data_IF_713445623330
#
_entry.id   IF_713445623330
#
_cell.length_a   1.000
_cell.length_b   1.000
_cell.length_c   1.000
_cell.angle_alpha   90.00
_cell.angle_beta   90.00
_cell.angle_gamma   90.00
#
_symmetry.space_group_name_H-M   'P 1'
#
loop_
_entity.id
_entity.type
_entity.pdbx_description
1 polymer ?
#
# COMPACT_ATOMS: atom_id res chain seq x y z
N UNK A 1 -4.63 13.99 -16.35
CA UNK A 1 -3.61 12.93 -15.41
C UNK A 1 -2.03 13.11 -15.61
N UNK A 2 -2.24 12.72 -14.26
CA UNK A 2 -0.85 13.19 -13.50
C UNK A 2 -0.08 12.29 -13.08
N UNK A 3 1.12 11.57 -13.82
CA UNK A 3 1.98 10.31 -13.16
C UNK A 3 3.11 10.49 -12.69
N UNK A 4 3.87 9.70 -11.61
CA UNK A 4 4.92 9.98 -11.17
C UNK A 4 5.34 8.92 -10.77
N UNK A 5 6.28 8.00 -10.79
CA UNK A 5 6.96 6.71 -10.59
C UNK A 5 8.19 7.04 -9.26
N UNK A 6 8.38 6.41 -8.02
CA UNK A 6 8.92 6.67 -7.22
C UNK A 6 9.31 4.91 -7.38
N UNK A 7 11.04 4.76 -7.05
CA UNK A 7 11.49 3.31 -6.39
C UNK A 7 10.93 3.18 -5.44
N UNK A 8 9.93 2.62 -4.90
CA UNK A 8 9.56 2.70 -2.72
C UNK A 8 8.42 2.00 -3.23
N UNK A 9 8.28 0.84 -2.30
CA UNK A 9 7.25 -0.33 -1.97
C UNK A 9 8.22 -1.45 -1.16
N UNK A 10 7.13 -2.24 -1.36
CA UNK A 10 6.80 -3.49 -0.32
C UNK A 10 8.57 -4.27 -0.54
N UNK A 11 9.49 -3.77 -1.40
CA UNK A 11 10.55 -4.11 -1.96
C UNK A 11 12.07 -3.74 -0.43
N UNK A 12 11.56 -2.58 -0.31
CA UNK A 12 12.39 -1.50 0.97
C UNK A 12 12.27 -2.29 1.87
N UNK A 13 10.56 -2.64 2.65
CA UNK A 13 10.36 -3.19 3.56
C UNK A 13 10.64 -4.28 4.10
N UNK A 14 11.24 -5.17 2.92
CA UNK A 14 11.65 -6.45 3.47
C UNK A 14 12.91 -6.54 3.72
N UNK A 15 13.73 -5.17 2.97
CA UNK A 15 15.45 -5.21 2.65
C UNK A 15 15.30 -4.54 4.53
N UNK A 16 14.74 -3.83 5.14
CA UNK A 16 15.02 -3.31 6.33
C UNK A 16 14.65 -4.86 7.01
N UNK A 17 13.60 -5.83 6.90
CA UNK A 17 13.90 -6.64 7.54
C UNK A 17 15.14 -7.50 7.30
N UNK A 18 15.33 -7.30 6.48
CA UNK A 18 16.29 -8.62 6.22
C UNK A 18 17.58 -7.63 6.97
N UNK A 19 17.88 -6.67 6.93
CA UNK A 19 19.07 -5.74 7.25
C UNK A 19 19.34 -5.91 9.18
N UNK A 20 17.93 -5.46 9.38
CA UNK A 20 17.65 -5.81 10.91
C UNK A 20 17.70 -7.18 11.80
N UNK A 21 17.20 -7.92 11.01
CA UNK A 21 17.05 -9.35 11.90
C UNK A 21 18.10 -10.38 11.02
N UNK A 22 18.72 -9.85 10.00
CA UNK A 22 19.84 -10.62 9.15
C UNK A 22 19.48 -11.62 8.99
N UNK A 23 17.73 -11.81 8.50
CA UNK A 23 17.41 -12.49 7.43
C UNK A 23 17.84 -12.48 5.80
N UNK A 24 17.73 -13.91 5.34
CA UNK A 24 17.77 -14.17 3.75
C UNK A 24 16.16 -13.47 3.72
N UNK A 25 16.04 -12.70 2.11
CA UNK A 25 15.34 -12.28 1.38
C UNK A 25 14.18 -13.01 1.44
N UNK A 26 14.15 -14.64 1.01
CA UNK A 26 13.04 -15.27 1.12
C UNK A 26 12.45 -15.59 2.59
N UNK A 27 13.36 -15.97 3.62
CA UNK A 27 13.11 -15.90 5.33
C UNK A 27 12.04 -14.47 5.57
N UNK A 28 12.77 -13.02 5.47
CA UNK A 28 12.20 -11.73 5.72
C UNK A 28 11.19 -11.45 4.65
N UNK A 29 10.59 -11.67 2.95
CA UNK A 29 9.46 -12.04 3.00
C UNK A 29 8.02 -13.12 2.92
N UNK A 30 8.49 -14.28 3.58
CA UNK A 30 8.10 -15.15 4.51
C UNK A 30 7.21 -14.64 6.06
N UNK A 31 8.22 -13.75 6.63
CA UNK A 31 8.05 -13.28 7.92
C UNK A 31 7.00 -12.02 7.76
N UNK A 32 7.16 -11.27 6.97
CA UNK A 32 6.34 -10.12 6.48
C UNK A 32 5.07 -10.36 5.86
N UNK A 33 4.84 -11.75 5.56
CA UNK A 33 3.64 -11.81 5.35
C UNK A 33 2.60 -13.25 6.35
N UNK A 34 3.81 -13.82 7.03
CA UNK A 34 3.06 -14.95 7.95
C UNK A 34 3.02 -14.19 9.12
N UNK A 35 3.91 -13.20 9.78
CA UNK A 35 4.33 -13.16 10.99
C UNK A 35 5.25 -14.12 11.57
N UNK A 36 5.72 -13.89 12.62
CA UNK A 36 6.94 -14.29 13.35
C UNK A 36 7.95 -13.67 13.27
N UNK A 37 8.01 -12.55 13.28
CA UNK A 37 8.98 -11.04 13.65
C UNK A 37 8.78 -10.83 14.82
N UNK A 38 9.74 -10.57 16.17
CA UNK A 38 9.99 -10.24 17.16
C UNK A 38 9.19 -8.98 17.41
N UNK A 39 8.40 -8.87 18.62
CA UNK A 39 7.52 -7.61 19.21
C UNK A 39 7.98 -6.32 18.50
N UNK A 40 9.33 -6.28 18.74
CA UNK A 40 9.54 -4.81 18.72
C UNK A 40 9.79 -4.41 16.96
N UNK A 41 9.35 -5.59 16.26
CA UNK A 41 9.09 -4.81 14.50
C UNK A 41 8.20 -3.59 14.49
N UNK A 42 7.01 -3.74 15.24
CA UNK A 42 6.18 -2.80 14.58
C UNK A 42 6.90 -1.25 15.21
N UNK A 43 7.38 -1.41 15.93
CA UNK A 43 8.45 0.05 16.72
C UNK A 43 9.71 0.35 15.77
N UNK A 44 10.54 -0.78 15.55
CA UNK A 44 11.79 -0.77 15.22
C UNK A 44 11.89 -0.20 13.35
N UNK A 45 11.36 -1.33 12.61
CA UNK A 45 11.06 -1.20 11.20
C UNK A 45 9.59 -0.76 10.94
N UNK A 46 8.38 -1.12 11.09
CA UNK A 46 7.17 -1.02 10.65
C UNK A 46 7.33 0.59 10.58
N UNK A 47 7.20 0.70 12.01
CA UNK A 47 6.57 2.59 12.07
C UNK A 47 7.64 3.95 11.24
N UNK A 48 9.02 3.48 11.31
CA UNK A 48 9.95 4.16 9.95
C UNK A 48 9.73 4.06 8.94
N UNK A 49 9.11 2.71 8.29
CA UNK A 49 8.87 2.34 7.04
C UNK A 49 7.71 3.24 6.79
N UNK A 50 6.48 3.41 7.72
CA UNK A 50 5.32 3.88 7.55
C UNK A 50 5.57 5.44 7.54
N UNK A 51 6.47 6.25 7.62
CA UNK A 51 6.63 7.58 7.83
C UNK A 51 7.36 8.00 6.59
N UNK A 52 8.22 7.06 6.16
CA UNK A 52 8.99 7.03 4.87
C UNK A 52 7.66 7.22 3.90
N UNK A 53 6.62 6.21 3.26
CA UNK A 53 5.85 5.75 3.16
C UNK A 53 5.10 7.55 2.55
N UNK A 54 4.23 8.09 3.71
CA UNK A 54 3.84 9.13 4.46
C UNK A 54 4.59 10.06 3.72
N UNK A 55 6.19 10.19 3.76
CA UNK A 55 6.96 11.54 3.37
C UNK A 55 6.92 11.49 1.46
N UNK A 56 6.60 10.13 1.49
CA UNK A 56 6.43 9.76 -0.84
C UNK A 56 5.56 10.17 -0.76
N UNK A 57 4.67 10.11 -0.45
CA UNK A 57 3.04 10.91 -0.50
C UNK A 57 2.89 11.97 -0.38
N UNK A 58 3.18 12.38 0.65
CA UNK A 58 3.03 14.11 0.77
C UNK A 58 4.46 15.05 -0.26
N UNK A 59 5.44 14.26 -0.61
CA UNK A 59 6.17 14.83 -1.70
C UNK A 59 5.47 14.68 -2.61
N UNK A 60 4.54 13.70 -3.49
CA UNK A 60 4.27 13.09 -4.57
C UNK A 60 3.07 14.42 -4.64
N UNK A 61 2.40 15.11 -3.78
CA UNK A 61 1.25 15.70 -3.30
C UNK A 61 1.97 17.40 -3.86
N UNK A 62 2.80 17.38 -3.15
CA UNK A 62 3.76 18.83 -3.57
C UNK A 62 4.10 19.34 -4.55
N UNK A 63 4.86 17.67 -5.55
CA UNK A 63 5.11 18.26 -6.61
C UNK A 63 3.60 17.97 -7.61
N UNK A 64 2.61 17.78 -7.32
CA UNK A 64 1.06 17.56 -7.78
C UNK A 64 0.77 18.87 -8.45
N UNK A 65 0.87 19.64 -6.92
CA UNK A 65 0.04 21.23 -6.75
C UNK A 65 0.81 22.06 -7.58
N UNK A 66 1.95 21.86 -7.39
CA UNK A 66 3.33 22.98 -7.74
C UNK A 66 3.39 23.19 -9.24
N UNK A 67 2.68 21.67 -9.88
CA UNK A 67 2.54 21.60 -11.25
C UNK A 67 1.23 21.76 -11.88
N UNK A 68 -0.33 22.00 -10.70
CA UNK A 68 -0.93 22.12 -11.36
C UNK A 68 -1.69 23.47 -10.48
N UNK A 69 -1.60 24.25 -10.52
CA UNK A 69 -1.56 25.72 -9.72
C UNK A 69 -3.04 26.38 -9.88
N UNK A 70 -4.18 25.18 -10.35
CA UNK A 70 -5.60 25.58 -10.56
C UNK A 70 -6.13 24.36 -9.36
N UNK A 71 -5.70 23.52 -8.57
CA UNK A 71 -6.01 22.46 -8.17
C UNK A 71 -5.53 22.92 -6.31
N UNK A 72 -6.93 23.32 -5.62
CA UNK A 72 -6.05 23.76 -4.58
C UNK A 72 -6.28 22.63 -2.95
N UNK A 73 -6.78 21.52 -3.57
CA UNK A 73 -7.44 20.50 -3.05
C UNK A 73 -7.04 18.94 -3.41
N UNK A 74 -7.12 17.88 -2.95
CA UNK A 74 -7.51 16.43 -2.92
C UNK A 74 -8.55 16.45 -1.89
N UNK A 75 -9.36 15.72 -2.65
CA UNK A 75 -10.38 15.11 -2.33
C UNK A 75 -10.27 13.89 -1.61
N UNK A 76 -9.68 12.70 -2.05
CA UNK A 76 -9.40 11.66 -1.27
C UNK A 76 -7.91 11.08 -2.02
N UNK A 77 -7.73 10.31 -1.10
CA UNK A 77 -6.11 9.45 -1.59
C UNK A 77 -6.71 8.16 -1.16
N UNK A 78 -6.47 6.99 -2.14
CA UNK A 78 -6.67 5.77 -2.05
C UNK A 78 -5.31 4.59 -2.53
N UNK A 79 -4.88 4.22 -1.24
CA UNK A 79 -3.90 3.57 -1.13
C UNK A 79 -3.93 2.19 -2.07
N UNK A 80 -3.21 1.69 -3.06
CA UNK A 80 -3.49 0.19 -3.45
C UNK A 80 -2.12 -0.23 -3.59
N UNK A 81 -1.93 -1.69 -4.33
CA UNK A 81 -0.29 -2.67 -4.08
C UNK A 81 -0.83 -3.29 -2.62
N UNK A 82 0.61 -4.20 -2.52
CA UNK A 82 0.62 -5.20 -1.66
C UNK A 82 1.37 -4.20 -0.52
N UNK A 83 1.78 -3.22 -0.19
CA UNK A 83 1.84 -2.34 1.04
C UNK A 83 0.62 -1.75 1.92
N UNK A 84 -0.41 -1.62 0.87
CA UNK A 84 -1.75 -0.55 1.29
C UNK A 84 -2.39 -1.98 2.35
N UNK A 85 -2.26 -2.70 2.49
CA UNK A 85 -2.21 -4.19 3.57
C UNK A 85 -1.99 -3.99 4.78
N UNK A 86 -0.65 -2.72 4.75
CA UNK A 86 -0.13 -3.08 6.08
C UNK A 86 -1.27 -2.25 7.06
N UNK A 87 -1.64 -2.81 8.22
CA UNK A 87 -2.10 -2.24 9.33
C UNK A 87 -2.02 -1.15 10.08
N UNK A 88 -3.10 -0.18 9.76
CA UNK A 88 -3.57 1.49 10.12
C UNK A 88 -2.21 2.57 9.16
N UNK A 89 -2.09 1.52 8.30
CA UNK A 89 -0.99 2.99 6.92
C UNK A 89 -1.92 3.89 6.30
N UNK A 90 -3.34 3.48 6.66
CA UNK A 90 -4.20 4.61 5.90
C UNK A 90 -4.66 5.29 6.76
N UNK A 91 -4.99 5.23 8.00
CA UNK A 91 -5.15 6.20 9.36
C UNK A 91 -3.80 7.15 9.27
N UNK A 92 -3.04 6.44 9.23
CA UNK A 92 -1.45 6.94 9.36
C UNK A 92 -1.42 8.01 8.41
N UNK A 93 -1.44 7.85 6.89
CA UNK A 93 -2.07 8.80 6.11
C UNK A 93 -2.64 9.77 5.80
N UNK A 94 -4.17 8.97 6.48
CA UNK A 94 -5.18 10.42 6.55
C UNK A 94 -5.17 11.71 7.90
N UNK A 95 -4.45 11.07 9.26
CA UNK A 95 -4.06 11.59 9.81
C UNK A 95 -2.75 12.85 9.56
N UNK A 96 -2.18 12.54 8.97
CA UNK A 96 -0.45 13.15 8.90
C UNK A 96 -0.73 14.17 7.41
N UNK A 97 -1.90 13.63 6.74
CA UNK A 97 -2.21 14.31 5.24
C UNK A 97 -3.31 15.54 5.76
N UNK A 98 -3.94 15.36 6.74
CA UNK A 98 -5.55 15.62 6.17
C UNK A 98 -6.77 15.90 5.50
N UNK A 99 -6.11 14.15 4.77
CA UNK A 99 -6.84 14.14 3.72
C UNK A 99 -7.42 12.66 4.14
N UNK A 100 -9.28 12.77 3.38
CA UNK A 100 -9.82 11.24 3.82
C UNK A 100 -8.16 10.12 2.54
N UNK A 101 -8.51 8.91 3.44
CA UNK A 101 -7.71 7.97 2.26
C UNK A 101 -8.03 6.49 2.97
N UNK A 102 -8.47 5.73 2.13
CA UNK A 102 -8.79 4.69 1.68
C UNK A 102 -7.68 3.52 1.00
N UNK A 103 -7.96 2.03 1.72
CA UNK A 103 -7.39 1.04 0.78
C UNK A 103 -8.43 0.71 -0.47
N UNK A 104 -7.69 0.89 -1.17
CA UNK A 104 -8.30 -0.12 -2.71
C UNK A 104 -8.94 -1.46 -2.43
N UNK A 105 -10.16 -1.45 -2.68
CA UNK A 105 -10.83 -2.99 -2.72
C UNK A 105 -11.68 -2.95 -4.35
N UNK A 106 -10.66 -4.02 -5.12
CA UNK A 106 -11.37 -4.22 -6.80
C UNK A 106 -12.57 -4.93 -6.73
N UNK A 107 -12.87 -5.45 -5.57
CA UNK A 107 -14.10 -6.44 -5.65
C UNK A 107 -15.04 -5.79 -4.70
N UNK A 108 -15.16 -4.25 -4.62
CA UNK A 108 -16.36 -3.91 -3.85
C UNK A 108 -17.50 -3.65 -4.49
N UNK A 109 -19.25 -4.07 -4.19
CA UNK A 109 -19.89 -4.27 -5.19
C UNK A 109 -19.87 -5.54 -5.84
N UNK A 110 -18.69 -6.55 -5.97
CA UNK A 110 -18.89 -7.58 -6.47
C UNK A 110 -19.11 -8.67 -6.02
N UNK A 111 -20.09 -9.87 -6.72
CA UNK A 111 -20.47 -11.43 -5.93
C UNK A 111 -19.54 -12.24 -5.68
N UNK A 112 -18.75 -12.45 -4.56
CA UNK A 112 -17.67 -13.55 -4.22
C UNK A 112 -18.31 -14.63 -4.27
N UNK A 113 -17.90 -15.85 -5.04
CA UNK A 113 -18.28 -16.83 -5.29
C UNK A 113 -17.67 -17.66 -3.81
N UNK A 114 -17.98 -18.97 -2.85
CA UNK A 114 -16.98 -19.47 -1.96
C UNK A 114 -16.21 -20.06 -2.66
N UNK A 115 -15.92 -20.68 -3.72
CA UNK A 115 -14.80 -21.57 -4.51
C UNK A 115 -13.47 -20.01 -4.72
N UNK A 116 -13.78 -18.81 -4.68
CA UNK A 116 -12.56 -17.79 -4.46
C UNK A 116 -12.24 -17.55 -3.50
N UNK A 117 -12.12 -18.49 -2.24
CA UNK A 117 -11.83 -18.06 -0.82
C UNK A 117 -11.66 -16.72 -0.32
N UNK A 118 -13.01 -16.32 -0.12
CA UNK A 118 -13.30 -14.77 0.39
C UNK A 118 -12.44 -14.10 0.93
N UNK A 119 -12.06 -15.13 2.22
CA UNK A 119 -11.30 -14.01 3.43
C UNK A 119 -9.77 -14.02 2.58
N UNK A 120 -9.08 -14.92 1.77
CA UNK A 120 -7.82 -14.25 1.09
C UNK A 120 -7.83 -13.76 0.34
N UNK A 121 -8.63 -13.58 -0.88
CA UNK A 121 -9.40 -12.56 -1.76
C UNK A 121 -9.43 -11.24 -1.14
N UNK A 122 -10.25 -11.32 0.39
CA UNK A 122 -10.11 -9.62 1.04
C UNK A 122 -8.60 -9.22 1.57
N UNK A 123 -8.21 -10.38 2.08
CA UNK A 123 -6.93 -9.66 2.26
C UNK A 123 -5.82 -9.21 0.91
N UNK A 124 -5.91 -10.06 0.08
CA UNK A 124 -5.10 -9.71 -1.28
C UNK A 124 -5.27 -8.33 -2.19
N UNK A 125 -6.80 -7.85 -1.71
CA UNK A 125 -7.76 -6.99 -2.55
C UNK A 125 -6.53 -6.03 -3.06
N UNK A 126 -6.27 -5.02 -1.83
CA UNK A 126 -5.41 -3.86 -2.65
C UNK A 126 -3.92 -4.54 -3.44
N UNK A 127 -4.22 -5.10 -3.33
CA UNK A 127 -2.70 -6.04 -4.44
C UNK A 127 -2.95 -6.51 -6.14
N UNK A 128 -4.33 -6.74 -6.07
CA UNK A 128 -5.03 -7.46 -7.01
C UNK A 128 -6.05 -6.34 -7.88
N UNK A 129 -5.24 -4.62 -8.26
CA UNK A 129 -5.82 -3.83 -8.92
C UNK A 129 -5.95 -4.00 -10.41
N UNK A 130 -4.86 -4.06 -10.34
CA UNK A 130 -4.44 -4.42 -11.74
C UNK A 130 -4.73 -5.55 -12.12
N UNK A 131 -4.77 -6.56 -11.77
CA UNK A 131 -5.20 -8.27 -12.21
C UNK A 131 -7.23 -7.88 -12.28
N UNK A 132 -7.63 -7.23 -11.31
CA UNK A 132 -8.57 -6.94 -11.37
C UNK A 132 -9.50 -6.33 -12.65
N UNK A 133 -8.80 -5.15 -12.97
CA UNK A 133 -8.89 -4.17 -13.81
C UNK A 133 -8.72 -4.75 -15.59
N UNK A 134 -7.95 -5.64 -15.64
CA UNK A 134 -6.92 -6.66 -17.00
C UNK A 134 -8.42 -7.35 -17.00
N UNK A 135 -8.95 -8.23 -15.99
CA UNK A 135 -9.82 -9.05 -16.07
C UNK A 135 -11.43 -8.29 -16.92
N UNK A 136 -11.44 -7.25 -16.40
CA UNK A 136 -12.73 -6.74 -16.79
C UNK A 136 -12.83 -5.74 -17.63
N UNK A 137 -11.52 -6.07 -18.97
CA UNK A 137 -11.60 -5.20 -20.21
C UNK A 137 -11.66 -6.47 -20.85
N UNK A 138 -12.58 -5.55 -21.82
CA UNK A 138 -13.47 -6.26 -22.65
C UNK A 138 -12.74 -6.09 -23.80
N UNK A 139 -11.78 -7.39 -24.82
CA UNK A 139 -11.22 -7.13 -25.78
C UNK A 139 -12.14 -7.71 -27.23
N UNK A 140 -12.56 -6.18 -27.79
CA UNK A 140 -13.58 -6.74 -28.98
C UNK A 140 -12.27 -6.17 -30.10
#
# INVERSE_FOLDING_TARGET
VYTRDHAFGGKQLTEEIMAHYGLSYEEAGKAKRRGGLPDSYGDEVLKPFMQDVISHVERALQFFFSSNSRIEKIGQIVLAGGCASIPGLDQAVEEHLEVATRIADPFAGMKILPRARPRQLKLDAPALMTACGLAMRSFD
#
